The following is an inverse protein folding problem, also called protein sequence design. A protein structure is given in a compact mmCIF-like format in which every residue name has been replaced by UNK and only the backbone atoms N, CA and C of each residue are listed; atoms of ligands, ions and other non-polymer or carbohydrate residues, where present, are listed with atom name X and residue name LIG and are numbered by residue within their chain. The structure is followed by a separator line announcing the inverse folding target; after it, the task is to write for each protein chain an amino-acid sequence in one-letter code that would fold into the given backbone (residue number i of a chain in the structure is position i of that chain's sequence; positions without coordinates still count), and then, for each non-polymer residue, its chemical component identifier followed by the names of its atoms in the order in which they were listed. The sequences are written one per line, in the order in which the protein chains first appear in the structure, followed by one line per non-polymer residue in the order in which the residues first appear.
data_IF_016906899529
#
_entry.id   IF_016906899529
#
_cell.length_a   1.000
_cell.length_b   1.000
_cell.length_c   1.000
_cell.angle_alpha   90.00
_cell.angle_beta   90.00
_cell.angle_gamma   90.00
#
_symmetry.space_group_name_H-M   'P 1'
#
loop_
_entity.id
_entity.type
_entity.pdbx_description
1 polymer ?
#
# COMPACT_ATOMS: atom_id res chain seq x y z
N UNK A 1 -25.61 -2.72 -15.24
CA UNK A 1 -24.04 -2.42 -15.12
C UNK A 1 -23.51 -2.05 -13.72
N UNK A 2 -24.50 -1.86 -12.93
CA UNK A 2 -24.33 -1.78 -11.43
C UNK A 2 -24.03 -2.80 -10.24
N UNK A 3 -24.87 -4.19 -11.30
CA UNK A 3 -25.29 -5.39 -10.52
C UNK A 3 -23.64 -6.13 -10.73
N UNK A 4 -23.03 -6.22 -11.65
CA UNK A 4 -21.32 -6.99 -11.83
C UNK A 4 -20.57 -6.99 -10.63
N UNK A 5 -20.80 -6.03 -9.51
CA UNK A 5 -19.82 -5.21 -9.03
C UNK A 5 -20.45 -6.17 -7.38
N UNK A 6 -21.76 -6.31 -7.75
CA UNK A 6 -22.21 -7.29 -6.35
C UNK A 6 -21.81 -8.55 -6.26
N UNK A 7 -21.27 -9.51 -6.98
CA UNK A 7 -20.98 -10.79 -6.83
C UNK A 7 -19.79 -11.07 -6.70
N UNK A 8 -18.71 -10.46 -7.43
CA UNK A 8 -16.99 -10.77 -7.43
C UNK A 8 -16.14 -9.87 -6.73
N UNK A 9 -15.22 -10.23 -6.30
CA UNK A 9 -14.38 -8.76 -5.68
C UNK A 9 -13.61 -8.22 -7.06
N UNK A 10 -13.65 -6.89 -6.42
CA UNK A 10 -13.02 -5.98 -7.40
C UNK A 10 -11.35 -6.15 -6.57
N UNK A 11 -10.29 -6.15 -7.83
CA UNK A 11 -9.06 -6.42 -7.51
C UNK A 11 -8.55 -5.27 -8.43
N UNK A 12 -7.26 -4.45 -7.71
CA UNK A 12 -6.94 -3.43 -8.10
C UNK A 12 -5.08 -4.14 -7.93
N UNK A 13 -4.88 -3.97 -9.21
CA UNK A 13 -3.11 -4.94 -9.52
C UNK A 13 -2.20 -3.13 -10.04
N UNK A 14 -1.17 -3.27 -9.11
CA UNK A 14 0.03 -2.77 -9.93
C UNK A 14 0.98 -2.89 -9.97
N UNK A 15 1.91 -2.28 -10.63
CA UNK A 15 3.62 -2.81 -10.65
C UNK A 15 4.52 -1.21 -10.66
N UNK A 16 4.96 -0.87 -9.60
CA UNK A 16 5.63 0.71 -9.42
C UNK A 16 7.19 0.01 -9.08
N UNK A 17 8.06 1.35 -8.78
CA UNK A 17 9.66 1.64 -8.84
C UNK A 17 9.55 2.35 -7.34
N UNK A 18 10.42 1.97 -6.45
CA UNK A 18 11.02 3.25 -5.34
C UNK A 18 12.30 2.93 -5.12
N UNK A 19 12.11 4.38 -5.52
CA UNK A 19 13.78 4.82 -5.49
C UNK A 19 14.03 5.90 -4.69
N UNK A 20 15.08 5.67 -3.38
CA UNK A 20 15.26 6.55 -2.62
C UNK A 20 16.58 7.16 -2.88
N UNK A 21 16.04 8.42 -2.66
CA UNK A 21 16.92 9.77 -3.21
C UNK A 21 17.56 10.32 -2.20
N UNK A 22 17.76 9.89 -1.03
CA UNK A 22 18.70 10.19 -0.02
C UNK A 22 18.86 9.20 0.76
N UNK A 23 19.33 8.67 1.90
CA UNK A 23 19.70 7.82 3.04
C UNK A 23 20.60 8.34 4.08
N UNK A 24 20.39 8.57 5.05
CA UNK A 24 21.10 9.28 6.84
C UNK A 24 22.13 10.30 6.17
N UNK A 25 21.55 11.20 5.00
CA UNK A 25 21.91 12.57 5.12
C UNK A 25 22.64 12.44 3.31
N UNK A 26 22.67 11.31 2.76
CA UNK A 26 23.39 11.23 1.73
C UNK A 26 22.38 11.05 0.75
N UNK A 27 23.15 11.58 -0.65
CA UNK A 27 21.98 11.48 -1.80
C UNK A 27 22.14 9.74 -2.21
N UNK A 28 21.43 9.28 -2.04
CA UNK A 28 21.87 6.88 -2.58
C UNK A 28 21.32 7.48 -4.23
N UNK A 29 21.93 6.55 -4.69
CA UNK A 29 21.80 5.92 -6.82
C UNK A 29 21.92 4.63 -6.35
N UNK A 30 21.38 4.10 -7.69
CA UNK A 30 21.50 2.50 -7.47
C UNK A 30 20.74 1.65 -6.20
N UNK A 31 19.75 2.08 -5.72
CA UNK A 31 19.21 1.26 -4.28
C UNK A 31 17.77 1.08 -4.83
N UNK A 32 17.20 0.93 -6.36
CA UNK A 32 16.01 0.78 -6.26
C UNK A 32 15.23 -0.36 -6.15
N UNK A 33 14.12 -0.28 -5.92
CA UNK A 33 13.07 -1.49 -5.53
C UNK A 33 12.08 -1.14 -6.73
N UNK A 34 11.65 -2.70 -7.07
CA UNK A 34 10.53 -3.27 -7.75
C UNK A 34 9.61 -3.67 -6.54
N UNK A 35 8.52 -2.80 -6.67
CA UNK A 35 7.33 -2.64 -5.76
C UNK A 35 6.33 -3.33 -7.08
N UNK A 36 5.17 -3.99 -5.93
CA UNK A 36 3.95 -5.02 -6.87
C UNK A 36 3.23 -4.80 -5.90
N UNK A 37 1.76 -4.42 -5.91
CA UNK A 37 1.04 -4.37 -4.81
C UNK A 37 -0.44 -5.15 -5.78
N UNK A 38 -1.81 -5.27 -4.97
CA UNK A 38 -2.88 -5.10 -4.95
C UNK A 38 -3.34 -4.95 -3.57
N UNK A 39 -4.86 -4.87 -3.87
CA UNK A 39 -6.51 -4.32 -3.41
C UNK A 39 -7.52 -4.75 -3.40
N UNK A 40 -8.01 -5.88 -2.85
CA UNK A 40 -9.26 -6.46 -2.97
C UNK A 40 -9.93 -5.82 -1.98
N UNK A 41 -10.79 -5.71 -2.55
CA UNK A 41 -11.99 -4.96 -2.12
C UNK A 41 -13.54 -6.02 -2.63
N UNK A 42 -13.89 -6.59 -0.70
CA UNK A 42 -14.59 -7.53 -1.64
C UNK A 42 -15.86 -7.84 0.06
N UNK A 43 -16.98 -8.17 0.16
CA UNK A 43 -18.08 -8.05 1.13
C UNK A 43 -17.06 -9.13 1.83
N UNK A 44 -17.46 -9.09 2.86
CA UNK A 44 -16.91 -10.33 3.83
C UNK A 44 -18.13 -10.95 4.13
N UNK A 45 -17.87 -12.50 4.52
CA UNK A 45 -18.94 -13.33 5.04
C UNK A 45 -19.47 -13.12 5.95
N UNK A 46 -21.16 -13.20 6.57
CA UNK A 46 -21.32 -13.12 7.61
C UNK A 46 -21.57 -11.83 8.36
N UNK A 47 -21.31 -10.74 7.24
CA UNK A 47 -21.42 -9.19 7.64
C UNK A 47 -22.71 -8.28 6.86
N UNK A 48 -23.32 -7.40 7.49
CA UNK A 48 -24.55 -6.86 6.21
C UNK A 48 -24.01 -6.21 5.49
N UNK A 49 -24.98 -5.85 4.75
CA UNK A 49 -25.12 -5.63 3.55
C UNK A 49 -24.60 -4.16 3.13
N UNK A 50 -23.91 -3.58 3.89
CA UNK A 50 -23.39 -2.14 3.78
C UNK A 50 -21.99 -2.38 4.41
N UNK A 51 -21.59 -3.44 4.40
CA UNK A 51 -20.00 -3.43 4.34
C UNK A 51 -19.04 -4.12 3.28
N UNK A 52 -18.00 -3.48 3.06
CA UNK A 52 -16.64 -3.95 2.55
C UNK A 52 -15.57 -4.45 3.44
N UNK A 53 -14.75 -5.37 2.98
CA UNK A 53 -13.40 -5.47 2.99
C UNK A 53 -12.57 -5.13 2.31
N UNK A 54 -11.55 -3.85 2.63
CA UNK A 54 -10.21 -3.43 1.88
C UNK A 54 -8.96 -4.19 2.06
N UNK A 55 -8.66 -5.04 1.49
CA UNK A 55 -7.08 -5.70 2.02
C UNK A 55 -5.87 -5.06 0.72
N UNK A 56 -5.18 -4.49 1.51
CA UNK A 56 -4.12 -4.56 0.47
C UNK A 56 -2.93 -4.98 1.02
N UNK A 57 -2.17 -5.85 -0.18
CA UNK A 57 -0.35 -6.20 -0.47
C UNK A 57 0.25 -5.97 -1.43
N UNK A 58 1.33 -5.68 -0.25
CA UNK A 58 2.33 -5.17 -1.06
C UNK A 58 3.99 -6.21 -1.65
N UNK A 59 4.66 -6.46 -1.94
CA UNK A 59 5.66 -7.32 -2.16
C UNK A 59 6.61 -6.15 -3.30
N UNK A 60 7.63 -6.05 -2.32
CA UNK A 60 9.09 -5.40 -2.45
C UNK A 60 10.01 -6.27 -2.77
N UNK A 61 10.77 -6.48 -3.57
CA UNK A 61 12.29 -6.54 -4.32
C UNK A 61 12.95 -5.41 -4.75
N UNK A 62 14.59 -5.48 -3.99
CA UNK A 62 15.77 -5.14 -4.27
C UNK A 62 16.13 -5.42 -5.44
N UNK A 63 16.20 -4.25 -6.69
CA UNK A 63 16.44 -4.88 -7.76
C UNK A 63 17.90 -4.47 -7.64
N UNK A 64 18.47 -3.79 -7.38
CA UNK A 64 20.09 -3.86 -7.32
C UNK A 64 20.80 -4.79 -6.10
N UNK A 65 21.96 -5.37 -6.91
CA UNK A 65 22.34 -6.28 -5.92
C UNK A 65 23.31 -5.77 -4.76
N UNK A 66 23.14 -6.43 -3.48
CA UNK A 66 23.79 -5.81 -2.26
C UNK A 66 25.52 -5.52 -2.62
N UNK A 67 25.82 -5.76 -3.09
CA UNK A 67 27.28 -5.74 -3.49
C UNK A 67 27.86 -4.10 -4.29
N UNK A 68 26.73 -3.73 -4.64
CA UNK A 68 26.94 -2.17 -5.25
C UNK A 68 26.04 -0.91 -4.43
N UNK A 69 25.88 -1.38 -3.23
CA UNK A 69 25.91 -0.94 -1.92
C UNK A 69 26.98 -0.77 -1.57
N UNK A 70 27.78 -0.38 -1.03
CA UNK A 70 29.17 -0.58 -0.12
C UNK A 70 28.91 -2.14 0.53
N UNK A 71 30.13 -2.55 0.99
CA UNK A 71 30.33 -4.07 1.33
C UNK A 71 29.70 -4.43 3.08
N UNK A 72 29.32 -3.02 3.44
CA UNK A 72 28.45 -3.09 4.48
C UNK A 72 27.10 -3.38 4.56
N UNK A 73 26.74 -4.81 5.02
CA UNK A 73 25.34 -4.90 5.19
C UNK A 73 24.44 -4.73 6.22
N UNK A 74 25.07 -3.84 6.97
CA UNK A 74 24.40 -2.99 7.93
C UNK A 74 23.02 -2.16 7.38
N UNK A 75 23.56 -1.09 5.77
CA UNK A 75 23.69 -0.59 5.62
C UNK A 75 22.16 -0.42 4.44
N UNK A 76 22.81 -1.95 4.18
CA UNK A 76 21.28 -2.76 3.15
C UNK A 76 20.16 -2.52 3.76
N UNK A 77 20.64 -3.62 5.38
CA UNK A 77 19.14 -3.73 6.16
C UNK A 77 18.31 -2.77 6.55
N UNK A 78 19.50 -1.75 7.16
CA UNK A 78 18.72 -0.24 7.15
C UNK A 78 17.75 0.53 6.40
N UNK A 79 18.11 0.15 5.15
CA UNK A 79 17.74 0.89 3.68
C UNK A 79 16.59 0.26 3.31
N UNK A 80 16.62 -1.28 3.35
CA UNK A 80 15.55 -2.64 3.74
C UNK A 80 14.23 -1.78 4.28
N UNK A 81 14.74 -2.06 5.72
CA UNK A 81 13.68 -1.81 6.66
C UNK A 81 12.85 -0.20 6.31
N UNK A 82 13.86 1.01 6.39
CA UNK A 82 13.36 2.42 5.71
C UNK A 82 12.45 2.27 4.80
N UNK A 83 12.47 1.67 3.29
CA UNK A 83 11.54 1.05 2.25
C UNK A 83 10.42 0.63 2.96
N UNK A 84 10.40 -0.51 4.02
CA UNK A 84 9.14 -1.19 4.35
C UNK A 84 8.89 -0.55 4.94
N UNK A 85 9.35 -0.11 6.36
CA UNK A 85 8.54 0.56 7.10
C UNK A 85 7.79 2.13 6.32
N UNK A 86 8.50 2.51 6.10
CA UNK A 86 7.69 3.99 4.85
C UNK A 86 6.40 3.12 3.80
N UNK A 87 6.35 1.92 3.56
CA UNK A 87 5.00 1.32 2.49
C UNK A 87 4.36 1.25 4.12
N UNK A 88 4.50 0.53 5.14
CA UNK A 88 3.60 0.12 6.15
C UNK A 88 2.51 1.66 6.23
N UNK A 89 3.58 2.31 6.64
CA UNK A 89 2.99 3.80 6.81
C UNK A 89 1.86 4.47 5.87
N UNK A 90 2.63 4.25 4.74
CA UNK A 90 1.55 4.52 3.37
C UNK A 90 0.10 3.64 3.52
N UNK A 91 0.18 2.34 3.58
CA UNK A 91 -0.88 1.67 3.78
C UNK A 91 -1.91 1.97 4.72
N UNK A 92 -1.28 1.99 6.08
CA UNK A 92 -2.32 2.52 6.91
C UNK A 92 -2.77 3.81 7.36
N UNK A 93 -2.02 5.13 6.27
CA UNK A 93 -2.60 6.28 5.80
C UNK A 93 -3.45 6.18 5.21
N UNK A 94 -3.16 5.55 4.10
CA UNK A 94 -4.04 4.88 2.93
C UNK A 94 -5.32 4.24 3.27
N UNK A 95 -5.80 3.48 4.20
CA UNK A 95 -6.69 2.67 4.94
C UNK A 95 -7.36 3.70 6.02
N UNK A 96 -6.75 4.58 6.39
CA UNK A 96 -7.29 5.79 7.38
C UNK A 96 -7.78 6.62 6.15
N UNK A 97 -7.85 7.29 5.04
CA UNK A 97 -7.88 8.13 4.47
C UNK A 97 -9.69 7.69 3.95
N UNK A 98 -9.48 6.47 3.66
CA UNK A 98 -10.48 5.89 2.93
C UNK A 98 -11.93 5.64 3.58
N UNK A 99 -11.25 5.30 4.83
CA UNK A 99 -12.27 5.03 5.89
C UNK A 99 -13.09 6.51 6.66
N UNK A 100 -12.22 7.21 6.51
CA UNK A 100 -12.53 8.59 7.06
C UNK A 100 -13.90 9.42 5.88
N UNK A 101 -13.31 9.20 4.28
CA UNK A 101 -14.12 9.71 3.69
C UNK A 101 -15.75 8.79 3.55
N UNK A 102 -15.47 7.40 3.56
CA UNK A 102 -16.20 6.82 4.01
C UNK A 102 -17.50 6.85 5.09
N UNK A 103 -16.74 7.46 6.22
CA UNK A 103 -17.52 7.68 7.46
C UNK A 103 -18.54 8.89 6.93
N UNK A 104 -17.53 10.00 6.24
CA UNK A 104 -18.21 10.99 6.15
C UNK A 104 -19.49 11.12 5.26
N UNK A 105 -19.02 10.28 4.14
CA UNK A 105 -20.29 10.15 3.44
C UNK A 105 -21.40 9.59 3.89
N UNK A 106 -21.69 8.98 4.58
CA UNK A 106 -22.29 8.02 5.79
C UNK A 106 -23.18 9.07 6.59
N UNK A 107 -22.03 9.77 7.10
CA UNK A 107 -22.62 10.62 7.51
C UNK A 107 -23.63 12.31 7.26
N UNK A 108 -22.93 12.35 5.96
CA UNK A 108 -23.82 13.33 5.40
C UNK A 108 -25.43 12.91 4.83
N UNK A 109 -25.26 11.77 4.73
CA UNK A 109 -26.04 10.84 4.53
C UNK A 109 -27.54 10.55 5.43
N UNK A 110 -27.08 10.60 6.27
CA UNK A 110 -27.78 10.90 7.89
C UNK A 110 -28.34 11.86 8.01
N UNK A 111 -27.50 12.98 8.10
CA UNK A 111 -28.03 14.55 8.43
C UNK A 111 -28.94 14.56 7.30
N UNK A 112 -29.40 14.19 6.02
CA UNK A 112 -30.25 14.69 4.67
C UNK A 112 -31.72 13.80 5.23
N UNK A 113 -31.55 13.45 6.32
CA UNK A 113 -32.91 11.91 6.21
C UNK A 113 -33.75 13.15 7.65
#
# INVERSE_FOLDING_TARGET
MVDLFRALPVVIVWRSFIDPVEFSGAPLRGAEFREKGYIVIRRPRGMAENFALLQTCYLIHQETPVHSLTDDGAVTGALTDFVLSGTAANIAVGHQIVANILFNEAMKTYSCV
#
